data_IF_168981218352
#
_entry.id   IF_168981218352
#
_cell.length_a   1.000
_cell.length_b   1.000
_cell.length_c   1.000
_cell.angle_alpha   90.00
_cell.angle_beta   90.00
_cell.angle_gamma   90.00
#
_symmetry.space_group_name_H-M   'P 1'
#
loop_
_entity.id
_entity.type
_entity.pdbx_description
1 polymer ?
#
# COMPACT_ATOMS: atom_id res chain seq x y z
N UNK A 1 -21.53 4.47 3.16
CA UNK A 1 -20.75 5.67 3.67
C UNK A 1 -20.95 7.00 3.78
N UNK A 2 -21.23 7.65 4.79
CA UNK A 2 -21.80 9.50 4.57
C UNK A 2 -20.29 9.91 4.80
N UNK A 3 -20.47 11.43 4.19
CA UNK A 3 -19.53 12.09 4.23
C UNK A 3 -20.15 13.63 5.02
N UNK A 4 -19.26 14.30 6.07
CA UNK A 4 -19.54 15.14 6.98
C UNK A 4 -18.10 16.27 7.16
N UNK A 5 -18.21 16.94 6.49
CA UNK A 5 -17.13 17.83 6.93
C UNK A 5 -15.85 17.30 6.22
N UNK A 6 -15.57 16.67 5.13
CA UNK A 6 -14.73 16.08 4.49
C UNK A 6 -14.07 14.93 5.34
N UNK A 7 -14.47 14.08 5.98
CA UNK A 7 -14.36 13.05 7.02
C UNK A 7 -15.29 12.22 6.49
N UNK A 8 -14.99 11.08 6.00
CA UNK A 8 -15.59 9.68 5.85
C UNK A 8 -16.25 8.93 6.75
N UNK A 9 -17.01 8.50 6.43
CA UNK A 9 -17.69 7.61 8.02
C UNK A 9 -18.39 6.70 6.88
N UNK A 10 -17.73 4.92 7.40
CA UNK A 10 -18.28 3.73 6.79
C UNK A 10 -19.68 3.51 7.98
N UNK A 11 -20.92 3.24 7.78
CA UNK A 11 -22.27 3.34 8.28
C UNK A 11 -22.41 1.39 8.31
N UNK A 12 -22.99 0.62 8.98
CA UNK A 12 -23.19 -0.99 8.80
C UNK A 12 -24.02 -1.09 9.90
N UNK A 13 -24.39 -2.06 9.63
CA UNK A 13 -25.03 -3.09 10.67
C UNK A 13 -24.54 -4.32 11.65
N UNK A 14 -24.40 -4.23 12.81
CA UNK A 14 -24.14 -5.85 13.29
C UNK A 14 -24.58 -6.48 12.88
N UNK A 15 -23.33 -7.82 12.67
CA UNK A 15 -23.80 -8.93 12.19
C UNK A 15 -23.11 -10.02 12.56
N UNK A 16 -23.86 -11.29 12.70
CA UNK A 16 -22.98 -12.27 13.42
C UNK A 16 -23.11 -13.54 11.31
N UNK A 17 -21.99 -13.86 11.58
CA UNK A 17 -21.40 -14.87 10.51
C UNK A 17 -21.97 -16.27 10.68
N UNK A 18 -23.14 -16.91 9.92
CA UNK A 18 -23.57 -18.30 9.97
C UNK A 18 -22.28 -19.02 9.48
N UNK A 19 -21.62 -18.82 8.28
CA UNK A 19 -20.90 -19.44 7.28
C UNK A 19 -20.44 -18.56 6.59
N UNK A 20 -18.86 -19.16 6.23
CA UNK A 20 -17.83 -18.06 5.78
C UNK A 20 -16.56 -19.14 5.04
N UNK A 21 -16.79 -18.17 3.91
CA UNK A 21 -15.57 -18.90 2.67
C UNK A 21 -14.72 -17.87 2.91
N UNK A 22 -14.76 -16.96 4.07
CA UNK A 22 -13.54 -15.77 3.42
C UNK A 22 -13.93 -14.80 2.40
N UNK A 23 -14.53 -15.15 1.58
CA UNK A 23 -14.64 -14.00 0.44
C UNK A 23 -16.69 -13.81 0.31
N UNK A 24 -17.18 -14.65 1.01
CA UNK A 24 -18.67 -14.75 1.34
C UNK A 24 -19.05 -15.43 2.59
N UNK A 25 -19.78 -14.28 3.41
CA UNK A 25 -20.34 -15.09 4.58
C UNK A 25 -21.75 -14.88 4.09
N UNK A 26 -22.53 -16.38 4.72
CA UNK A 26 -24.11 -15.96 4.94
C UNK A 26 -23.94 -15.17 6.47
N UNK A 27 -24.80 -14.38 6.17
CA UNK A 27 -25.35 -13.54 7.69
C UNK A 27 -26.13 -13.46 8.36
N UNK A 28 -26.38 -12.83 9.73
CA UNK A 28 -27.52 -12.80 10.31
C UNK A 28 -26.97 -11.44 11.06
N UNK A 29 -28.25 -10.43 10.85
CA UNK A 29 -28.19 -9.06 11.40
C UNK A 29 -28.08 -9.26 12.70
N UNK A 30 -27.56 -8.85 13.74
CA UNK A 30 -27.16 -8.80 15.12
C UNK A 30 -27.59 -7.53 15.88
N UNK A 31 -27.97 -7.37 16.90
CA UNK A 31 -27.32 -5.85 17.76
C UNK A 31 -27.13 -6.01 18.82
N UNK A 32 -26.21 -7.80 19.53
CA UNK A 32 -25.57 -7.72 20.06
C UNK A 32 -23.96 -7.37 19.78
N UNK A 33 -23.42 -6.74 20.31
CA UNK A 33 -22.22 -5.97 20.08
C UNK A 33 -20.88 -7.22 20.18
N UNK A 34 -21.16 -7.74 21.52
CA UNK A 34 -20.34 -9.48 22.02
C UNK A 34 -20.72 -10.68 20.57
N UNK A 35 -21.15 -10.36 19.62
CA UNK A 35 -21.68 -11.46 18.79
C UNK A 35 -20.74 -10.84 17.23
N UNK A 36 -21.24 -9.62 17.31
CA UNK A 36 -20.51 -8.69 15.81
C UNK A 36 -18.73 -8.88 16.49
N UNK A 37 -18.23 -8.64 17.93
CA UNK A 37 -17.02 -8.48 17.90
C UNK A 37 -16.37 -9.99 18.02
N UNK A 38 -17.39 -11.46 17.98
CA UNK A 38 -16.81 -13.00 18.32
C UNK A 38 -15.85 -13.18 16.77
N UNK A 39 -16.61 -12.21 15.80
CA UNK A 39 -16.13 -12.82 14.46
C UNK A 39 -14.83 -11.72 13.19
N UNK A 40 -14.48 -10.91 14.44
CA UNK A 40 -13.11 -10.14 14.47
C UNK A 40 -11.90 -10.78 14.39
N UNK A 41 -11.47 -10.21 13.87
CA UNK A 41 -9.70 -10.59 13.94
C UNK A 41 -9.10 -10.71 14.47
N UNK A 42 -8.78 -9.73 14.98
CA UNK A 42 -8.14 -9.71 16.65
C UNK A 42 -8.37 -9.12 17.69
N UNK A 43 -8.57 -8.57 18.64
CA UNK A 43 -8.56 -7.94 20.15
C UNK A 43 -8.79 -6.68 20.01
N UNK A 44 -7.70 -5.99 19.65
CA UNK A 44 -7.29 -5.03 19.17
C UNK A 44 -8.42 -4.12 18.08
N UNK A 45 -9.34 -5.41 17.39
CA UNK A 45 -10.25 -4.58 16.31
C UNK A 45 -11.39 -4.65 16.76
N UNK A 46 -12.11 -4.95 18.13
CA UNK A 46 -13.54 -5.70 18.43
C UNK A 46 -13.73 -4.40 19.94
N UNK A 47 -12.91 -3.45 19.46
CA UNK A 47 -13.38 -2.40 20.49
C UNK A 47 -14.74 -1.52 20.15
N UNK A 48 -15.63 -1.22 20.60
CA UNK A 48 -16.66 -0.30 20.22
C UNK A 48 -16.50 1.13 21.40
N UNK A 49 -17.35 1.81 20.77
CA UNK A 49 -18.06 2.77 21.77
C UNK A 49 -19.32 3.44 21.55
N UNK A 50 -20.07 3.66 22.02
CA UNK A 50 -21.33 4.40 21.90
C UNK A 50 -21.11 5.82 21.80
N UNK A 51 -22.42 6.59 21.22
CA UNK A 51 -22.62 7.86 21.30
C UNK A 51 -21.87 9.04 22.53
N UNK A 52 -21.75 8.20 23.23
CA UNK A 52 -21.30 9.22 24.46
C UNK A 52 -20.01 8.94 24.76
N UNK A 53 -19.15 7.70 24.21
CA UNK A 53 -18.09 7.50 24.47
C UNK A 53 -17.75 6.54 25.76
N UNK A 54 -18.24 5.58 25.95
CA UNK A 54 -18.24 4.39 26.87
C UNK A 54 -18.00 3.33 25.52
N UNK A 55 -17.09 2.74 26.37
CA UNK A 55 -16.29 1.34 25.64
C UNK A 55 -17.00 0.15 26.20
N UNK A 56 -17.59 -0.67 24.93
CA UNK A 56 -17.75 -1.96 25.29
C UNK A 56 -16.34 -2.90 24.46
N UNK A 57 -15.50 -3.47 25.26
CA UNK A 57 -14.16 -4.24 25.18
C UNK A 57 -14.51 -5.66 25.44
N UNK A 58 -15.43 -6.21 24.65
CA UNK A 58 -15.23 -8.38 25.32
C UNK A 58 -13.96 -8.77 25.36
N UNK A 59 -13.22 -8.53 24.64
CA UNK A 59 -11.81 -9.44 24.45
C UNK A 59 -10.42 -8.59 25.04
N UNK A 60 -10.71 -7.25 25.96
CA UNK A 60 -9.65 -6.55 26.57
C UNK A 60 -9.00 -6.23 25.40
N UNK A 61 -9.29 -5.68 24.21
CA UNK A 61 -8.40 -5.25 23.24
C UNK A 61 -7.14 -3.67 23.42
N UNK A 62 -8.45 -2.68 24.21
CA UNK A 62 -7.69 -1.50 24.78
C UNK A 62 -6.41 -2.05 25.66
N UNK A 63 -6.48 -3.45 26.47
CA UNK A 63 -5.28 -3.98 27.21
C UNK A 63 -3.98 -3.82 26.30
N UNK A 64 -4.65 -4.86 25.36
CA UNK A 64 -3.65 -5.44 24.17
C UNK A 64 -3.37 -4.21 23.95
N UNK A 65 -4.00 -3.16 23.24
CA UNK A 65 -3.12 -1.90 22.47
C UNK A 65 -2.72 -1.13 22.99
N UNK A 66 -2.48 -1.13 24.38
CA UNK A 66 -1.75 0.08 25.22
C UNK A 66 -0.59 -1.45 25.58
N UNK A 67 -0.51 -2.43 25.50
CA UNK A 67 0.60 -3.11 26.20
C UNK A 67 1.38 -3.89 24.39
N UNK A 68 0.68 -3.02 23.60
CA UNK A 68 1.49 -3.75 22.22
C UNK A 68 1.13 -4.79 21.74
N UNK A 69 0.45 -5.22 22.21
CA UNK A 69 0.33 -6.82 21.77
C UNK A 69 -1.03 -7.64 20.70
N UNK A 70 -0.34 -8.16 19.95
CA UNK A 70 -1.38 -8.52 18.80
C UNK A 70 -1.96 -9.88 18.98
N UNK A 71 -3.19 -9.60 19.74
CA UNK A 71 -3.99 -11.24 19.87
C UNK A 71 -5.11 -11.58 19.19
N UNK A 72 -5.07 -13.24 18.34
CA UNK A 72 -6.03 -13.35 17.42
C UNK A 72 -7.69 -13.49 18.35
N UNK A 73 -8.74 -13.30 18.39
CA UNK A 73 -9.94 -13.61 18.65
C UNK A 73 -10.19 -15.49 18.33
N UNK A 74 -9.89 -15.93 19.29
CA UNK A 74 -10.30 -17.71 19.56
C UNK A 74 -9.11 -17.94 18.98
N UNK A 75 -9.05 -19.04 18.54
CA UNK A 75 -7.76 -20.32 17.86
C UNK A 75 -7.65 -19.72 16.95
N UNK A 76 -6.15 -19.15 16.66
CA UNK A 76 -5.45 -18.66 15.68
C UNK A 76 -5.17 -19.56 14.41
N UNK A 77 -5.12 -21.02 14.55
CA UNK A 77 -5.10 -21.68 13.64
C UNK A 77 -6.56 -21.76 12.69
N UNK A 78 -7.58 -21.82 13.14
CA UNK A 78 -8.95 -21.89 13.12
C UNK A 78 -9.27 -20.38 12.53
N UNK A 79 -8.89 -19.08 12.91
CA UNK A 79 -8.64 -17.74 12.45
C UNK A 79 -8.39 -17.43 11.50
N UNK A 80 -7.43 -18.55 11.15
CA UNK A 80 -6.26 -18.21 9.56
C UNK A 80 -7.56 -18.88 9.09
N UNK A 81 -7.49 -20.17 9.10
CA UNK A 81 -8.01 -20.96 8.13
C UNK A 81 -9.50 -20.42 7.76
N UNK A 82 -10.30 -19.18 8.13
CA UNK A 82 -11.61 -18.88 8.13
C UNK A 82 -11.34 -18.34 7.18
N UNK A 83 -10.06 -17.42 7.02
CA UNK A 83 -9.93 -16.26 6.20
C UNK A 83 -8.37 -16.23 6.03
N UNK A 84 -7.90 -16.69 5.50
CA UNK A 84 -6.34 -16.51 4.80
C UNK A 84 -5.58 -15.12 4.76
N UNK A 85 -6.46 -13.84 4.94
CA UNK A 85 -6.02 -12.45 4.95
C UNK A 85 -5.65 -12.30 5.62
N UNK A 86 -6.10 -12.93 6.85
CA UNK A 86 -5.76 -12.53 8.02
C UNK A 86 -3.91 -12.77 8.57
N UNK A 87 -3.62 -13.73 7.58
CA UNK A 87 -1.83 -13.44 7.56
C UNK A 87 -1.57 -12.22 7.38
N UNK A 88 -1.72 -11.87 6.61
CA UNK A 88 -1.74 -10.46 5.80
C UNK A 88 -1.80 -9.04 7.25
N UNK A 89 -3.38 -9.02 7.38
CA UNK A 89 -3.80 -8.51 7.92
C UNK A 89 -2.95 -8.32 9.45
N UNK A 90 -2.63 -9.50 10.35
CA UNK A 90 -1.44 -9.83 11.19
C UNK A 90 -0.45 -8.92 11.35
N UNK A 91 0.50 -8.91 9.48
CA UNK A 91 1.79 -8.47 9.60
C UNK A 91 1.23 -7.02 9.90
N UNK A 92 -0.10 -6.32 8.96
CA UNK A 92 -0.35 -5.29 9.14
C UNK A 92 -0.42 -4.23 10.59
N UNK A 93 -1.06 -5.76 11.48
CA UNK A 93 -1.26 -4.94 12.84
C UNK A 93 -0.48 -5.06 13.60
N UNK A 94 0.58 -6.11 13.72
CA UNK A 94 1.86 -6.57 14.20
C UNK A 94 2.85 -5.08 13.59
N UNK A 95 2.86 -4.51 12.45
CA UNK A 95 4.31 -3.70 12.13
C UNK A 95 3.54 -2.46 12.76
N UNK A 96 2.47 -1.82 12.91
CA UNK A 96 1.89 -0.66 12.95
C UNK A 96 2.08 -0.66 14.92
N UNK A 97 1.68 -1.73 15.76
CA UNK A 97 1.07 -1.45 16.96
C UNK A 97 1.68 -2.96 17.76
N UNK A 98 2.77 -3.51 17.43
CA UNK A 98 3.13 -4.13 18.43
C UNK A 98 4.80 -3.73 18.82
N UNK A 99 4.70 -3.82 20.54
CA UNK A 99 5.39 -3.28 21.10
C UNK A 99 6.69 -4.46 21.71
N UNK A 100 6.32 -6.13 21.34
CA UNK A 100 7.05 -7.51 21.09
C UNK A 100 7.46 -8.07 20.50
N UNK A 101 8.72 -8.93 20.07
CA UNK A 101 8.72 -9.71 19.22
C UNK A 101 7.51 -10.78 18.64
N UNK A 102 7.59 -11.38 17.81
CA UNK A 102 6.49 -12.21 17.46
C UNK A 102 6.42 -13.93 18.44
N UNK A 103 5.54 -14.36 18.68
CA UNK A 103 5.34 -15.04 19.71
C UNK A 103 5.78 -16.55 18.55
N UNK A 104 6.03 -17.69 19.49
CA UNK A 104 6.33 -18.61 18.89
C UNK A 104 5.21 -19.31 18.09
N UNK A 105 4.78 -19.42 18.67
CA UNK A 105 2.71 -19.84 18.54
C UNK A 105 2.65 -19.17 17.39
N UNK A 106 2.44 -17.71 17.42
CA UNK A 106 1.68 -17.01 16.28
C UNK A 106 2.70 -17.40 14.78
N UNK A 107 4.21 -17.29 14.90
CA UNK A 107 4.90 -17.79 14.09
C UNK A 107 4.72 -18.80 13.40
N UNK A 108 4.51 -20.05 14.02
CA UNK A 108 3.94 -21.67 13.75
C UNK A 108 2.53 -21.83 12.75
N UNK A 109 1.27 -21.12 13.62
CA UNK A 109 0.45 -20.73 13.02
C UNK A 109 0.20 -20.02 11.70
N UNK A 110 1.15 -18.98 11.28
CA UNK A 110 1.31 -18.38 9.88
C UNK A 110 1.82 -19.30 9.04
N UNK A 111 3.12 -19.52 9.54
CA UNK A 111 3.42 -20.82 9.02
C UNK A 111 3.12 -21.95 8.40
N UNK A 112 2.20 -22.46 8.85
CA UNK A 112 1.42 -23.44 8.52
C UNK A 112 0.37 -23.06 7.85
N UNK A 113 -0.38 -22.07 7.39
CA UNK A 113 -1.45 -21.76 7.26
C UNK A 113 -0.83 -20.91 5.67
N UNK A 114 0.41 -20.56 5.47
CA UNK A 114 0.91 -19.67 4.40
C UNK A 114 0.15 -20.18 3.33
N UNK A 115 0.31 -21.41 2.68
CA UNK A 115 -0.07 -22.24 1.42
C UNK A 115 -1.64 -21.82 1.31
N UNK A 116 -2.68 -21.17 2.32
CA UNK A 116 -3.65 -20.89 1.86
C UNK A 116 -3.95 -19.77 1.48
N UNK A 117 -2.68 -18.62 1.18
CA UNK A 117 -2.42 -17.27 0.54
C UNK A 117 -3.15 -17.53 -1.13
N UNK A 118 -2.65 -18.68 -1.56
CA UNK A 118 -3.22 -18.73 -2.85
C UNK A 118 -4.46 -19.24 -3.36
N UNK A 119 -5.61 -19.39 -1.94
CA UNK A 119 -6.81 -19.16 -2.50
C UNK A 119 -7.93 -17.75 -2.29
N UNK A 120 -6.55 -16.87 -2.20
CA UNK A 120 -7.46 -15.40 -2.30
C UNK A 120 -7.30 -14.50 -3.29
N UNK A 121 -8.08 -13.67 -3.63
CA UNK A 121 -8.30 -13.37 -5.09
C UNK A 121 -6.65 -12.26 -4.92
N UNK A 122 -6.72 -11.84 -6.01
CA UNK A 122 -5.29 -10.53 -6.28
C UNK A 122 -5.66 -9.27 -5.43
N UNK A 123 -7.21 -8.89 -5.95
CA UNK A 123 -7.55 -7.82 -5.23
C UNK A 123 -7.39 -7.23 -4.10
N UNK A 124 -7.65 -8.53 -2.99
CA UNK A 124 -8.11 -8.82 -1.94
C UNK A 124 -6.69 -8.81 -1.53
N UNK A 125 -5.24 -9.11 -1.74
CA UNK A 125 -3.50 -9.11 -1.54
C UNK A 125 -3.13 -7.92 -1.27
N UNK A 126 -4.05 -7.52 -2.91
CA UNK A 126 -3.00 -5.91 -3.50
C UNK A 126 -3.69 -5.24 -2.56
N UNK A 127 -5.00 -4.75 -1.81
CA UNK A 127 -5.37 -3.38 -1.05
C UNK A 127 -4.73 -4.02 0.17
N UNK A 128 -4.24 -4.98 0.53
CA UNK A 128 -3.51 -5.65 2.01
C UNK A 128 -2.19 -4.28 1.83
N UNK A 129 -2.07 -5.01 0.69
CA UNK A 129 -0.10 -4.58 0.43
C UNK A 129 -0.56 -3.55 0.66
N UNK A 130 -1.18 -2.66 -0.08
CA UNK A 130 -1.49 -1.30 -0.01
C UNK A 130 -1.36 -0.51 1.25
N UNK A 131 -2.46 -1.20 2.18
CA UNK A 131 -2.45 -0.44 3.75
C UNK A 131 -0.82 -0.77 4.28
N UNK A 132 -0.13 -1.97 3.74
CA UNK A 132 1.46 -1.94 4.43
C UNK A 132 1.93 -0.92 4.22
N UNK A 133 1.94 -0.21 2.80
CA UNK A 133 3.04 -0.03 2.50
C UNK A 133 2.84 2.04 2.91
N UNK A 134 3.78 1.83 3.67
CA UNK A 134 3.71 3.83 4.27
C UNK A 134 5.04 3.12 4.79
N UNK A 135 5.83 4.45 4.93
CA UNK A 135 7.68 4.60 5.14
C UNK A 135 7.71 3.62 6.42
N UNK A 136 6.84 4.64 7.37
CA UNK A 136 6.90 3.98 8.68
C UNK A 136 7.20 2.68 8.94
N UNK A 137 5.93 1.98 8.43
CA UNK A 137 5.70 0.52 8.46
C UNK A 137 6.90 -0.09 8.00
N UNK A 138 7.10 0.47 6.18
CA UNK A 138 8.03 -0.47 5.08
C UNK A 138 9.34 -0.48 6.29
N UNK A 139 9.84 0.49 6.74
CA UNK A 139 10.90 0.82 7.59
C UNK A 139 11.01 -0.79 8.83
N UNK A 140 9.91 -0.46 9.44
CA UNK A 140 10.18 -1.63 10.41
C UNK A 140 9.65 -3.42 10.14
N UNK A 141 8.72 -3.19 8.74
CA UNK A 141 9.17 -4.42 7.95
C UNK A 141 10.61 -4.83 7.74
N UNK A 142 11.15 -4.15 7.01
CA UNK A 142 12.27 -4.51 6.33
C UNK A 142 13.67 -5.03 7.58
N UNK A 143 13.41 -4.33 9.00
CA UNK A 143 14.47 -4.49 10.17
C UNK A 143 13.59 -5.80 10.44
N UNK A 144 12.54 -6.43 10.52
CA UNK A 144 12.40 -7.79 11.16
C UNK A 144 12.06 -8.84 10.53
N UNK A 145 12.73 -9.60 10.27
CA UNK A 145 13.51 -10.69 9.40
C UNK A 145 12.35 -11.87 9.29
N UNK A 146 11.30 -12.26 9.99
CA UNK A 146 10.28 -13.10 10.18
C UNK A 146 9.24 -12.17 9.11
N UNK A 147 8.90 -10.45 9.57
CA UNK A 147 8.15 -10.02 9.06
C UNK A 147 8.74 -10.03 7.12
N UNK A 148 10.14 -9.55 7.20
CA UNK A 148 10.26 -9.47 5.91
C UNK A 148 10.42 -11.07 5.02
N UNK A 149 10.93 -12.09 5.40
CA UNK A 149 10.40 -13.19 4.72
C UNK A 149 9.10 -13.39 4.27
N UNK A 150 7.75 -13.44 5.32
CA UNK A 150 6.83 -13.74 5.53
C UNK A 150 5.95 -12.46 3.76
N UNK A 151 6.48 -11.79 3.73
CA UNK A 151 5.52 -11.04 3.28
C UNK A 151 6.50 -11.25 1.62
N UNK A 152 7.93 -11.50 1.49
CA UNK A 152 8.40 -12.34 0.66
C UNK A 152 7.63 -13.67 0.05
N UNK A 153 7.19 -14.51 0.52
CA UNK A 153 7.08 -15.55 0.25
C UNK A 153 5.75 -15.52 -0.02
N UNK A 154 4.68 -13.69 0.01
CA UNK A 154 3.74 -13.92 -0.42
C UNK A 154 3.65 -12.82 -1.71
N UNK A 155 4.43 -11.87 -1.54
CA UNK A 155 4.77 -10.93 -2.82
C UNK A 155 6.43 -11.27 -3.22
N UNK A 156 6.71 -12.02 -3.91
CA UNK A 156 8.02 -12.66 -3.97
C UNK A 156 8.86 -11.04 -5.13
N UNK A 157 7.81 -10.68 -5.99
CA UNK A 157 7.96 -9.83 -6.81
C UNK A 157 8.46 -8.52 -5.90
N UNK A 158 8.30 -8.02 -4.77
CA UNK A 158 8.86 -6.88 -4.31
C UNK A 158 10.67 -7.03 -4.24
N UNK A 159 10.96 -7.68 -5.02
CA UNK A 159 12.43 -7.98 -5.08
C UNK A 159 13.28 -6.72 -3.91
N UNK A 160 13.03 -5.47 -3.94
CA UNK A 160 13.30 -4.05 -3.82
C UNK A 160 13.30 -3.84 -2.42
N UNK A 161 12.67 -4.61 -1.92
CA UNK A 161 11.91 -3.71 -0.76
C UNK A 161 12.94 -3.29 0.44
N UNK A 162 13.85 -3.88 0.25
CA UNK A 162 15.23 -4.00 1.38
C UNK A 162 15.70 -2.23 1.00
N UNK A 163 15.38 -1.67 -0.14
CA UNK A 163 15.72 -0.22 0.13
C UNK A 163 15.33 0.95 0.97
N UNK A 164 14.16 0.38 1.74
CA UNK A 164 13.55 0.99 2.96
C UNK A 164 14.57 1.01 4.17
N UNK A 165 15.25 -0.04 4.23
CA UNK A 165 16.12 0.03 5.36
C UNK A 165 17.71 0.82 5.33
N UNK A 166 18.01 1.57 4.23
CA UNK A 166 18.78 2.52 4.08
C UNK A 166 18.71 3.80 3.65
N UNK A 167 17.00 4.18 4.08
CA UNK A 167 17.22 5.68 3.78
C UNK A 167 17.15 6.55 4.83
N UNK A 168 18.32 7.91 4.23
CA UNK A 168 18.36 8.91 5.33
C UNK A 168 17.28 9.63 5.41
N UNK A 169 17.06 10.94 5.96
CA UNK A 169 16.28 11.53 6.47
C UNK A 169 15.46 12.40 5.56
N UNK A 170 16.12 12.96 4.62
CA UNK A 170 15.55 13.57 3.04
C UNK A 170 14.72 12.50 2.57
N UNK A 171 15.22 11.29 1.74
CA UNK A 171 14.63 10.24 1.39
C UNK A 171 13.05 10.05 2.18
N UNK A 172 13.04 9.96 3.56
CA UNK A 172 12.15 9.22 4.47
C UNK A 172 10.80 10.61 4.20
N UNK A 173 11.51 11.66 3.91
CA UNK A 173 10.31 12.95 4.17
C UNK A 173 10.18 12.91 2.52
N UNK A 174 10.41 13.13 1.97
CA UNK A 174 10.38 12.80 0.54
C UNK A 174 9.55 11.26 -0.10
N UNK A 175 9.43 10.39 0.59
CA UNK A 175 8.69 9.41 0.33
C UNK A 175 7.57 8.56 1.01
N UNK A 176 7.41 9.95 2.27
CA UNK A 176 5.84 10.19 3.02
C UNK A 176 5.01 10.46 2.09
N UNK A 177 5.30 11.83 1.28
CA UNK A 177 4.90 12.26 0.19
C UNK A 177 4.36 11.67 -1.29
N UNK A 178 5.18 10.60 -0.98
CA UNK A 178 4.37 9.77 -2.45
C UNK A 178 3.47 8.75 -2.70
N UNK A 179 2.78 8.45 -3.09
CA UNK A 179 1.39 7.42 -3.02
C UNK A 179 2.32 5.88 -3.25
N UNK A 180 1.20 5.16 -3.28
CA UNK A 180 1.47 3.63 -3.52
C UNK A 180 2.45 3.15 -4.44
N UNK A 181 1.84 3.41 -5.79
CA UNK A 181 2.16 3.88 -6.93
C UNK A 181 3.71 3.84 -6.84
N UNK A 182 4.41 4.66 -6.60
CA UNK A 182 5.61 5.26 -6.35
C UNK A 182 6.32 4.05 -5.74
N UNK A 183 5.93 3.92 -4.54
CA UNK A 183 6.43 3.05 -3.82
C UNK A 183 6.52 1.58 -4.01
N UNK A 184 5.51 1.38 -4.70
CA UNK A 184 5.65 -0.44 -5.41
C UNK A 184 6.70 -0.49 -6.74
N UNK A 185 6.42 0.84 -7.36
CA UNK A 185 7.72 0.84 -8.61
C UNK A 185 9.07 0.54 -7.58
N UNK A 186 9.31 1.14 -6.62
CA UNK A 186 11.21 1.01 -6.18
C UNK A 186 10.88 -0.45 -5.79
N UNK A 187 10.34 -1.24 -5.19
CA UNK A 187 9.63 -2.59 -4.80
C UNK A 187 9.97 -3.35 -6.02
N UNK A 188 9.66 -2.82 -6.95
CA UNK A 188 9.35 -4.46 -8.06
C UNK A 188 10.29 -3.84 -9.38
N UNK A 189 10.36 -2.71 -9.70
CA UNK A 189 11.69 -2.08 -10.41
C UNK A 189 13.19 -2.89 -10.46
N UNK A 190 13.78 -3.94 -11.32
CA UNK A 190 14.77 -4.51 -11.18
C UNK A 190 15.52 -4.24 -12.10
N UNK A 191 15.23 -3.56 -13.05
CA UNK A 191 15.93 -3.73 -14.61
C UNK A 191 15.42 -5.38 -15.31
N UNK A 192 14.82 -6.06 -14.39
CA UNK A 192 14.37 -7.41 -15.43
C UNK A 192 12.64 -7.21 -15.68
N UNK A 193 11.95 -8.01 -15.86
CA UNK A 193 10.44 -8.32 -16.70
C UNK A 193 9.97 -8.44 -15.22
N UNK A 194 10.13 -8.44 -14.20
CA UNK A 194 9.96 -8.27 -12.53
C UNK A 194 8.56 -7.40 -12.44
N UNK A 195 8.69 -6.04 -13.08
CA UNK A 195 7.36 -5.38 -12.73
C UNK A 195 6.28 -5.75 -13.75
N UNK A 196 6.79 -6.51 -15.32
CA UNK A 196 6.11 -6.66 -15.89
C UNK A 196 4.63 -7.84 -15.50
N UNK A 197 5.65 -8.30 -14.91
CA UNK A 197 4.74 -10.16 -14.42
C UNK A 197 3.85 -9.84 -13.00
N UNK A 198 4.47 -8.46 -12.05
CA UNK A 198 3.93 -7.73 -11.08
C UNK A 198 2.30 -7.54 -12.00
N UNK A 199 2.65 -7.01 -13.13
CA UNK A 199 1.59 -5.96 -13.66
C UNK A 199 0.78 -7.15 -14.17
N UNK A 200 1.04 -8.11 -14.62
CA UNK A 200 0.38 -9.34 -15.36
C UNK A 200 -0.98 -10.11 -13.69
N UNK A 201 -0.06 -10.17 -13.02
CA UNK A 201 -0.34 -11.00 -11.50
C UNK A 201 -1.63 -10.20 -10.84
N UNK A 202 -1.28 -8.85 -10.78
CA UNK A 202 -2.02 -7.53 -9.82
C UNK A 202 -2.62 -6.94 -10.74
N UNK A 203 -4.14 -6.73 -11.09
CA UNK A 203 -5.16 -6.10 -11.59
C UNK A 203 -4.99 -4.43 -11.30
N UNK A 204 -3.88 -4.08 -11.71
CA UNK A 204 -3.93 -2.62 -11.48
C UNK A 204 -4.37 -1.17 -12.36
N UNK A 205 -4.88 -0.13 -11.92
CA UNK A 205 -5.41 0.55 -13.23
C UNK A 205 -4.64 0.63 -14.29
N UNK A 206 -5.44 1.12 -15.21
CA UNK A 206 -4.53 1.47 -16.98
C UNK A 206 -3.61 2.63 -16.57
N UNK A 207 -4.41 4.00 -15.52
CA UNK A 207 -3.23 4.89 -15.52
C UNK A 207 -2.14 4.32 -14.74
N UNK A 208 -2.40 3.43 -13.72
CA UNK A 208 -1.16 2.92 -12.74
C UNK A 208 -0.63 2.05 -13.31
N UNK A 209 -0.82 1.14 -14.67
CA UNK A 209 -0.09 0.11 -15.17
C UNK A 209 0.89 1.27 -16.33
N UNK A 210 0.37 2.31 -16.85
CA UNK A 210 1.12 3.11 -17.97
C UNK A 210 2.13 3.65 -16.71
N UNK A 211 2.13 4.65 -15.89
CA UNK A 211 3.15 5.02 -14.49
C UNK A 211 3.85 3.71 -14.34
N UNK A 212 3.94 2.84 -14.10
CA UNK A 212 4.95 1.43 -13.74
C UNK A 212 5.69 1.66 -15.06
N UNK A 213 4.80 1.15 -16.27
CA UNK A 213 5.83 0.37 -17.14
C UNK A 213 6.68 1.95 -17.76
N UNK A 214 6.63 2.87 -17.78
CA UNK A 214 7.07 4.05 -18.19
C UNK A 214 7.92 4.07 -17.46
N UNK A 215 8.09 4.33 -16.12
CA UNK A 215 9.56 4.04 -15.31
C UNK A 215 9.95 3.73 -15.46
N UNK A 216 9.79 1.35 -15.55
CA UNK A 216 10.42 0.33 -15.66
C UNK A 216 10.99 0.58 -17.23
N UNK A 217 10.70 1.05 -18.21
CA UNK A 217 11.31 0.98 -19.71
C UNK A 217 12.61 2.24 -20.16
N UNK A 218 12.22 3.56 -18.97
CA UNK A 218 12.69 4.77 -18.83
C UNK A 218 14.30 3.74 -18.01
N UNK A 219 14.18 3.02 -17.48
CA UNK A 219 15.29 2.69 -16.45
C UNK A 219 15.95 1.27 -17.12
N UNK A 220 15.25 0.86 -18.17
CA UNK A 220 15.91 -0.19 -19.24
C UNK A 220 16.69 0.38 -19.79
N UNK A 221 16.50 1.43 -20.58
CA UNK A 221 17.38 1.91 -21.40
C UNK A 221 18.59 2.11 -20.73
N UNK A 222 19.69 2.46 -21.56
CA UNK A 222 20.72 2.91 -20.84
C UNK A 222 20.88 4.33 -20.68
N UNK A 223 21.22 4.57 -19.38
CA UNK A 223 21.08 5.82 -18.74
C UNK A 223 22.86 6.21 -18.78
N UNK A 224 22.76 7.67 -18.91
CA UNK A 224 24.03 8.31 -19.56
C UNK A 224 24.07 9.69 -18.56
N UNK A 225 25.35 10.48 -18.52
CA UNK A 225 25.51 11.68 -18.08
C UNK A 225 24.30 12.48 -18.91
N UNK A 226 24.01 12.37 -20.02
CA UNK A 226 23.00 13.12 -20.52
C UNK A 226 21.73 12.95 -20.74
N UNK A 227 21.18 11.85 -20.09
CA UNK A 227 20.44 11.35 -19.67
C UNK A 227 19.45 12.45 -18.46
N UNK A 228 19.69 12.80 -18.09
CA UNK A 228 18.80 14.00 -17.10
C UNK A 228 19.98 15.41 -17.16
N UNK A 229 19.08 15.64 -18.62
CA UNK A 229 19.44 17.14 -18.68
C UNK A 229 17.79 17.64 -18.74
N UNK A 230 17.56 19.23 -18.46
CA UNK A 230 17.09 20.05 -18.68
C UNK A 230 16.17 19.70 -20.25
N UNK A 231 16.86 19.75 -20.87
CA UNK A 231 16.26 19.51 -22.22
C UNK A 231 15.63 17.55 -22.57
N UNK A 232 16.00 16.88 -21.67
CA UNK A 232 15.43 15.43 -22.20
C UNK A 232 14.13 15.65 -21.05
N UNK A 233 14.31 15.83 -20.28
CA UNK A 233 13.29 16.23 -18.85
C UNK A 233 12.71 17.01 -19.29
N UNK A 234 12.30 18.09 -20.22
CA UNK A 234 11.55 19.19 -20.91
C UNK A 234 10.16 18.02 -21.50
N UNK A 235 11.15 17.38 -22.45
CA UNK A 235 10.20 16.33 -24.03
C UNK A 235 9.34 15.58 -22.59
N UNK A 236 10.17 15.27 -21.63
CA UNK A 236 8.97 14.02 -21.28
C UNK A 236 8.06 14.82 -20.30
N UNK A 237 8.24 16.05 -19.42
CA UNK A 237 7.24 17.30 -19.13
C UNK A 237 6.45 17.27 -19.79
N UNK A 238 6.42 17.71 -21.00
CA UNK A 238 5.59 18.26 -22.11
C UNK A 238 4.54 17.03 -23.11
N UNK A 239 5.04 15.90 -22.99
CA UNK A 239 4.54 14.53 -23.66
C UNK A 239 3.90 13.72 -22.69
N UNK A 240 4.19 13.87 -21.13
CA UNK A 240 3.89 12.80 -20.51
C UNK A 240 3.42 13.21 -18.82
N UNK A 241 4.15 14.61 -19.01
CA UNK A 241 3.39 15.47 -17.94
C UNK A 241 4.14 15.33 -16.40
N UNK A 242 3.75 16.39 -15.36
CA UNK A 242 4.52 16.76 -14.35
C UNK A 242 4.61 15.53 -13.26
N UNK A 243 3.81 14.49 -13.33
CA UNK A 243 3.65 13.17 -12.64
C UNK A 243 4.56 12.40 -12.73
N UNK A 244 4.76 12.30 -14.22
CA UNK A 244 5.58 11.05 -14.36
C UNK A 244 7.18 11.63 -14.63
N UNK A 245 7.23 12.89 -14.99
CA UNK A 245 8.87 13.87 -14.77
C UNK A 245 9.43 13.72 -13.62
N UNK A 246 8.27 13.67 -12.38
CA UNK A 246 8.85 13.83 -11.06
C UNK A 246 9.41 12.23 -10.78
N UNK A 247 8.32 11.47 -11.00
CA UNK A 247 8.43 10.10 -10.73
C UNK A 247 9.83 9.85 -10.93
N UNK A 248 10.42 9.66 -11.86
CA UNK A 248 11.56 9.45 -12.82
C UNK A 248 12.69 9.85 -12.39
N UNK A 249 12.99 11.50 -12.11
CA UNK A 249 13.49 12.24 -11.17
C UNK A 249 13.65 11.57 -9.79
N UNK A 250 12.44 11.50 -8.95
CA UNK A 250 12.73 11.03 -7.27
C UNK A 250 13.18 9.63 -7.11
N UNK A 251 12.77 8.93 -8.38
CA UNK A 251 13.18 7.04 -8.59
C UNK A 251 14.72 7.57 -8.56
N UNK A 252 15.33 8.16 -9.41
CA UNK A 252 16.79 7.99 -9.33
C UNK A 252 17.38 8.92 -8.18
N UNK A 253 17.02 9.38 -7.60
CA UNK A 253 17.69 10.45 -6.38
C UNK A 253 17.20 8.82 -4.85
N UNK A 254 16.41 8.20 -5.13
CA UNK A 254 16.13 6.90 -4.11
C UNK A 254 17.16 5.92 -4.48
N UNK A 255 17.11 5.76 -5.47
CA UNK A 255 18.39 4.72 -6.00
C UNK A 255 19.16 4.94 -5.87
N UNK A 256 20.42 6.24 -5.65
CA UNK A 256 21.36 6.90 -5.95
C UNK A 256 22.35 7.02 -4.43
N UNK A 257 23.27 6.35 -4.72
CA UNK A 257 23.97 6.35 -3.51
C UNK A 257 24.43 7.51 -3.30
N UNK A 258 24.70 8.40 -4.12
CA UNK A 258 25.59 9.82 -4.33
C UNK A 258 24.44 10.89 -4.57
N UNK A 259 24.63 12.06 -3.25
CA UNK A 259 23.75 13.17 -3.61
C UNK A 259 23.86 14.06 -5.21
N UNK A 260 23.07 14.49 -5.65
CA UNK A 260 23.61 15.01 -6.80
C UNK A 260 22.89 15.98 -7.09
N UNK A 261 23.43 17.04 -7.51
CA UNK A 261 23.08 18.69 -7.17
C UNK A 261 22.21 18.97 -8.44
N UNK A 262 22.87 18.43 -9.54
CA UNK A 262 22.16 18.39 -10.80
C UNK A 262 20.14 17.99 -10.54
N UNK A 263 19.94 16.89 -9.80
CA UNK A 263 19.20 15.72 -9.98
C UNK A 263 18.35 17.10 -8.83
N UNK A 264 18.39 17.05 -7.98
CA UNK A 264 17.78 18.45 -7.05
C UNK A 264 17.73 19.39 -7.66
N UNK A 265 18.07 20.11 -8.14
CA UNK A 265 18.34 21.18 -8.87
C UNK A 265 16.59 20.82 -9.88
N UNK A 266 16.85 20.09 -10.72
CA UNK A 266 15.50 19.35 -11.59
C UNK A 266 14.24 18.83 -11.06
N UNK A 267 14.57 18.33 -9.90
CA UNK A 267 12.97 18.22 -9.08
C UNK A 267 12.61 19.74 -8.50
N UNK A 268 13.53 20.24 -7.95
CA UNK A 268 13.16 21.87 -7.68
C UNK A 268 12.30 22.49 -8.89
N UNK A 269 12.86 22.37 -9.81
CA UNK A 269 12.42 23.20 -11.08
C UNK A 269 10.64 22.85 -11.72
N UNK A 270 10.71 21.30 -11.70
CA UNK A 270 9.68 20.13 -12.23
C UNK A 270 8.16 20.18 -10.76
N UNK A 271 9.09 20.49 -9.54
CA UNK A 271 8.02 20.59 -8.96
C UNK A 271 7.04 21.68 -8.53
N UNK A 272 7.61 23.11 -8.97
CA UNK A 272 7.23 24.53 -9.65
C UNK A 272 6.47 24.69 -10.66
N UNK A 273 7.36 24.02 -11.42
CA UNK A 273 6.25 24.63 -13.13
C UNK A 273 5.21 24.15 -13.45
N UNK A 274 4.32 25.00 -13.89
CA UNK A 274 3.05 24.55 -14.16
C UNK A 274 2.85 23.61 -15.82
N UNK A 275 2.29 22.84 -15.35
CA UNK A 275 1.57 22.45 -16.87
C UNK A 275 1.03 23.32 -17.80
N UNK A 276 1.28 23.25 -19.06
CA UNK A 276 1.14 24.38 -20.01
C UNK A 276 -0.38 23.88 -20.03
N UNK A 277 -1.18 24.69 -20.09
CA UNK A 277 -2.44 24.74 -20.85
C UNK A 277 -2.99 25.82 -21.97
N UNK A 278 -3.34 24.45 -22.95
CA UNK A 278 -3.57 25.13 -24.30
C UNK A 278 -4.73 25.98 -24.04
N UNK A 279 -4.93 27.53 -24.34
CA UNK A 279 -5.67 28.51 -23.94
C UNK A 279 -6.86 28.60 -24.81
N UNK A 280 -6.88 27.74 -25.51
CA UNK A 280 -7.85 27.38 -26.24
C UNK A 280 -8.45 25.86 -26.34
N UNK A 281 -9.69 25.56 -25.91
CA UNK A 281 -10.01 23.89 -25.71
C UNK A 281 -10.63 23.06 -26.86
N UNK A 282 -10.04 21.97 -27.37
CA UNK A 282 -10.57 21.68 -28.77
C UNK A 282 -12.14 21.65 -28.63
N UNK A 283 -12.47 21.49 -27.21
CA UNK A 283 -14.32 21.31 -27.57
C UNK A 283 -14.93 23.25 -27.35
N UNK A 284 -14.27 23.61 -27.25
CA UNK A 284 -14.17 25.38 -27.70
C UNK A 284 -14.57 25.35 -29.10
N UNK A 285 -13.64 24.80 -29.94
CA UNK A 285 -13.02 24.81 -31.51
C UNK A 285 -13.94 24.47 -32.10
N UNK A 286 -14.33 23.15 -31.49
CA UNK A 286 -15.66 22.51 -32.22
C UNK A 286 -16.54 22.93 -32.37
N UNK A 287 -16.95 23.45 -30.81
CA UNK A 287 -18.35 24.33 -30.74
C UNK A 287 -18.55 25.92 -31.58
N UNK A 288 -17.68 26.39 -31.93
CA UNK A 288 -16.99 27.78 -32.37
C UNK A 288 -16.82 27.21 -34.43
N UNK A 289 -16.56 26.35 -34.82
CA UNK A 289 -16.50 26.18 -35.71
C UNK A 289 -17.26 24.72 -36.31
N UNK A 290 -18.37 24.89 -35.78
CA UNK A 290 -19.58 23.74 -35.97
C UNK A 290 -20.71 24.18 -37.06
N UNK A 291 -19.93 25.22 -37.32
CA UNK A 291 -21.31 25.37 -37.71
C UNK A 291 -21.30 25.18 -39.68
N UNK A 292 -20.96 24.99 -39.89
CA UNK A 292 -21.34 24.55 -41.34
C UNK A 292 -21.37 23.42 -41.56
#
# INVERSE_FOLDING_TARGET
TALENKYKFEITTLRKDIFTDGRHAKVKFSKDWKEDASRRDFTINSIYSDKDGNLFDPYNGKSDLENGIINFIGDKDKRIKEDYLRILRYLRFFLNYSKHPHTSETIKALKINIGGISKLSKERLLDELKKITRIATLEKLVKDKFSLDLILMIFPELKNIKIFSKLNTTNKDLLKKKDFIFLLSLMIIDNTDNADYFLYKFNISKKDKKRIKFIDNFYKEQINSKTFTENNMNKIFYYHGKEITLDILNFRKIKSKKEDGNLNHLIQHYEILEVPVMPVSAKFLMKKYEXX
#
